data_IF_243717735341
#
_entry.id   IF_243717735341
#
_cell.length_a   1.000
_cell.length_b   1.000
_cell.length_c   1.000
_cell.angle_alpha   90.00
_cell.angle_beta   90.00
_cell.angle_gamma   90.00
#
_symmetry.space_group_name_H-M   'P 1'
#
loop_
_entity.id
_entity.type
_entity.pdbx_description
1 polymer ?
#
# COMPACT_ATOMS: atom_id res chain seq x y z
N UNK A 1 -9.34 -22.07 -27.72
CA UNK A 1 -8.13 -22.02 -26.58
C UNK A 1 -8.53 -20.89 -25.98
N UNK A 2 -8.28 -19.56 -26.49
CA UNK A 2 -8.08 -18.52 -26.63
C UNK A 2 -9.33 -18.09 -25.29
N UNK A 3 -10.59 -18.67 -25.53
CA UNK A 3 -11.20 -18.10 -24.84
C UNK A 3 -11.14 -18.35 -23.26
N UNK A 4 -10.38 -18.82 -22.61
CA UNK A 4 -10.57 -19.52 -21.53
C UNK A 4 -9.25 -18.96 -21.20
N UNK A 5 -8.50 -18.48 -21.38
CA UNK A 5 -7.23 -17.72 -20.87
C UNK A 5 -7.24 -16.19 -19.96
N UNK A 6 -6.69 -16.57 -18.42
CA UNK A 6 -6.53 -15.29 -18.04
C UNK A 6 -5.64 -14.38 -17.71
N UNK A 7 -4.41 -15.06 -17.71
CA UNK A 7 -3.31 -13.59 -17.63
C UNK A 7 -2.09 -14.81 -17.87
N UNK A 8 -0.84 -14.15 -18.18
CA UNK A 8 0.56 -14.94 -17.74
C UNK A 8 1.36 -14.74 -17.00
N UNK A 9 1.70 -15.30 -16.28
CA UNK A 9 2.80 -15.02 -15.16
C UNK A 9 4.12 -15.40 -15.32
N UNK A 10 4.73 -14.08 -15.13
CA UNK A 10 6.01 -13.99 -16.06
C UNK A 10 7.10 -14.17 -14.36
N UNK A 11 7.84 -15.13 -14.10
CA UNK A 11 8.68 -15.30 -12.75
C UNK A 11 9.99 -15.07 -13.45
N UNK A 12 10.88 -14.41 -12.67
CA UNK A 12 12.37 -13.94 -12.88
C UNK A 12 13.03 -15.91 -12.28
N UNK A 13 13.44 -16.44 -12.78
CA UNK A 13 14.13 -17.67 -12.87
C UNK A 13 15.58 -17.67 -12.51
N UNK A 14 16.20 -17.02 -12.82
CA UNK A 14 17.49 -17.16 -13.07
C UNK A 14 18.55 -15.37 -12.98
N UNK A 15 19.06 -15.46 -11.88
CA UNK A 15 20.00 -13.97 -11.81
C UNK A 15 21.14 -14.11 -13.11
N UNK A 16 21.51 -13.07 -13.95
CA UNK A 16 22.43 -12.30 -15.19
C UNK A 16 23.50 -12.71 -14.58
N UNK A 17 24.30 -13.87 -14.12
CA UNK A 17 25.56 -14.34 -13.81
C UNK A 17 26.11 -15.97 -14.60
N UNK A 18 27.08 -15.51 -14.86
CA UNK A 18 28.01 -16.76 -15.37
C UNK A 18 27.70 -16.90 -16.77
N UNK A 19 27.52 -18.19 -17.22
CA UNK A 19 27.47 -18.72 -18.90
C UNK A 19 26.37 -18.05 -19.09
N UNK A 20 25.31 -17.80 -18.58
CA UNK A 20 24.11 -17.17 -19.52
C UNK A 20 24.07 -15.55 -19.62
N UNK A 21 25.04 -15.23 -19.07
CA UNK A 21 25.66 -13.88 -19.92
C UNK A 21 26.29 -13.51 -20.64
N UNK A 22 27.53 -14.47 -21.38
CA UNK A 22 28.41 -14.90 -22.29
C UNK A 22 27.91 -14.48 -23.68
N UNK A 23 26.56 -14.56 -24.03
CA UNK A 23 25.91 -14.54 -25.51
C UNK A 23 25.65 -12.47 -25.32
N UNK A 24 25.19 -12.17 -24.13
CA UNK A 24 25.40 -10.72 -23.79
C UNK A 24 25.77 -9.86 -23.82
N UNK A 25 27.15 -9.84 -23.18
CA UNK A 25 28.25 -9.27 -23.40
C UNK A 25 28.88 -9.48 -24.99
N UNK A 26 28.92 -10.43 -25.39
CA UNK A 26 29.10 -10.37 -26.71
C UNK A 26 28.32 -10.13 -27.94
N UNK A 27 26.98 -9.07 -27.40
CA UNK A 27 26.27 -8.36 -28.39
C UNK A 27 24.94 -9.29 -28.81
N UNK A 28 24.99 -10.85 -28.74
CA UNK A 28 24.35 -11.27 -29.73
C UNK A 28 23.05 -11.27 -29.34
N UNK A 29 22.35 -11.39 -28.04
CA UNK A 29 21.27 -11.65 -27.89
C UNK A 29 21.12 -11.37 -25.76
N UNK A 30 19.62 -10.98 -26.17
CA UNK A 30 19.54 -10.74 -24.45
C UNK A 30 19.68 -12.13 -23.52
N UNK A 31 20.18 -11.52 -22.43
CA UNK A 31 19.71 -13.42 -21.64
C UNK A 31 18.28 -13.58 -21.55
N UNK A 32 18.51 -14.79 -21.10
CA UNK A 32 17.31 -15.90 -20.81
C UNK A 32 16.89 -15.88 -19.43
N UNK A 33 16.04 -14.78 -18.51
CA UNK A 33 16.60 -14.73 -17.41
C UNK A 33 14.70 -14.47 -16.70
N UNK A 34 13.74 -15.22 -17.71
CA UNK A 34 12.19 -14.92 -17.65
C UNK A 34 11.72 -16.74 -18.60
N UNK A 35 10.55 -17.18 -17.35
CA UNK A 35 10.11 -18.13 -17.78
C UNK A 35 8.39 -17.51 -17.73
N UNK A 36 7.26 -18.34 -18.61
CA UNK A 36 6.11 -17.80 -18.59
C UNK A 36 5.52 -19.07 -17.36
N UNK A 37 4.16 -18.81 -17.17
CA UNK A 37 3.12 -19.28 -16.42
C UNK A 37 1.72 -19.12 -17.30
N UNK A 38 1.02 -20.16 -17.60
CA UNK A 38 0.15 -19.67 -18.33
C UNK A 38 -1.11 -19.93 -17.77
N UNK A 39 -1.92 -18.76 -17.27
CA UNK A 39 -3.06 -19.35 -16.49
C UNK A 39 -4.59 -19.23 -17.23
N UNK A 40 -5.04 -20.05 -17.03
CA UNK A 40 -6.39 -20.56 -17.74
C UNK A 40 -7.26 -21.45 -16.96
N UNK A 41 -8.82 -21.06 -17.13
CA UNK A 41 -9.85 -21.83 -16.73
C UNK A 41 -10.75 -22.45 -17.44
N UNK A 42 -11.16 -23.33 -16.67
CA UNK A 42 -12.25 -24.11 -17.85
C UNK A 42 -13.60 -23.67 -18.11
N UNK A 43 -14.46 -21.95 -17.45
CA UNK A 43 -15.13 -21.23 -17.82
C UNK A 43 -14.36 -20.24 -17.05
N UNK A 44 -13.65 -19.15 -17.75
CA UNK A 44 -13.46 -17.60 -16.87
C UNK A 44 -14.28 -17.01 -16.20
N UNK A 45 -15.31 -17.13 -16.68
CA UNK A 45 -16.75 -16.83 -16.03
C UNK A 45 -17.42 -16.61 -14.88
N UNK A 46 -16.83 -17.83 -14.07
CA UNK A 46 -17.11 -18.61 -12.91
C UNK A 46 -16.07 -18.85 -11.70
N UNK A 47 -15.15 -17.86 -12.35
CA UNK A 47 -14.10 -18.34 -11.40
C UNK A 47 -13.89 -16.48 -10.74
N UNK A 48 -13.22 -16.64 -9.69
CA UNK A 48 -12.69 -15.62 -8.56
C UNK A 48 -11.29 -16.03 -8.31
N UNK A 49 -10.59 -15.06 -8.46
CA UNK A 49 -8.82 -15.28 -8.44
C UNK A 49 -9.12 -14.18 -7.15
N UNK A 50 -8.94 -14.93 -5.45
CA UNK A 50 -7.86 -13.93 -4.19
C UNK A 50 -6.30 -13.75 -4.79
N UNK A 51 -6.04 -13.10 -5.02
CA UNK A 51 -4.50 -12.33 -6.01
C UNK A 51 -4.21 -11.74 -4.29
N UNK A 52 -2.80 -12.60 -3.61
CA UNK A 52 -2.28 -11.62 -2.70
C UNK A 52 -1.82 -10.28 -2.28
N UNK A 53 -1.87 -9.89 -1.43
CA UNK A 53 -1.14 -8.37 -1.29
C UNK A 53 -0.03 -8.71 -0.50
N UNK A 54 0.83 -7.80 -0.87
CA UNK A 54 2.46 -7.89 0.17
C UNK A 54 2.64 -6.28 0.65
N UNK A 55 2.86 -6.46 1.68
CA UNK A 55 3.17 -5.26 2.72
C UNK A 55 4.23 -4.11 2.22
N UNK A 56 4.19 -2.73 1.61
CA UNK A 56 5.21 -1.82 1.13
C UNK A 56 5.94 -1.66 1.80
N UNK A 57 7.93 -2.48 1.34
CA UNK A 57 9.37 -2.10 2.50
C UNK A 57 9.18 -0.61 2.62
N UNK A 58 8.63 0.63 2.15
CA UNK A 58 9.41 1.85 2.26
C UNK A 58 8.06 2.67 2.06
N UNK A 59 7.97 3.31 3.31
CA UNK A 59 6.93 4.46 4.08
C UNK A 59 6.68 5.52 1.94
N UNK A 60 5.71 5.95 1.83
CA UNK A 60 5.35 6.19 1.01
C UNK A 60 4.68 7.82 1.52
N UNK A 61 6.08 8.67 0.60
CA UNK A 61 5.86 10.70 1.13
C UNK A 61 4.99 11.70 1.02
N UNK A 62 3.95 10.62 -0.48
CA UNK A 62 2.73 10.94 -0.47
C UNK A 62 1.80 11.46 0.84
N UNK A 63 1.57 10.34 1.70
CA UNK A 63 0.94 10.22 2.96
C UNK A 63 1.73 11.00 4.31
N UNK A 64 1.27 12.00 3.81
CA UNK A 64 1.60 13.82 4.55
C UNK A 64 0.88 14.38 5.27
N UNK A 65 -0.25 14.23 5.62
CA UNK A 65 -1.46 13.93 6.21
C UNK A 65 -1.34 13.39 8.09
N UNK A 66 -2.13 13.80 8.88
CA UNK A 66 -2.50 12.93 10.01
C UNK A 66 -3.93 13.54 10.08
N UNK A 67 -5.13 12.43 10.90
CA UNK A 67 -5.96 12.89 11.62
C UNK A 67 -6.02 12.67 13.12
N UNK A 68 -5.49 13.23 13.95
CA UNK A 68 -4.85 13.25 15.25
C UNK A 68 -6.22 12.57 16.35
N UNK A 69 -7.30 12.68 15.92
CA UNK A 69 -8.06 12.26 16.81
C UNK A 69 -9.00 11.42 16.24
N UNK A 70 -8.37 10.79 15.32
CA UNK A 70 -9.20 8.96 14.84
C UNK A 70 -8.35 7.85 15.65
N UNK A 71 -8.81 7.30 16.35
CA UNK A 71 -8.53 6.03 16.62
C UNK A 71 -8.75 5.05 15.95
N UNK A 72 -8.15 3.68 15.83
CA UNK A 72 -8.04 2.69 15.28
C UNK A 72 -9.83 1.81 15.16
N UNK A 73 -10.35 2.10 16.23
CA UNK A 73 -11.97 1.38 16.53
C UNK A 73 -12.83 2.22 15.38
N UNK A 74 -12.32 3.90 15.45
CA UNK A 74 -13.27 4.66 14.54
C UNK A 74 -12.99 4.50 13.19
N UNK A 75 -11.34 4.67 13.16
CA UNK A 75 -11.03 4.03 11.39
C UNK A 75 -11.83 2.84 11.29
N UNK A 76 -11.72 1.16 11.98
CA UNK A 76 -12.91 0.59 11.54
C UNK A 76 -14.23 0.99 11.15
N UNK A 77 -14.56 1.15 11.83
CA UNK A 77 -16.10 2.42 12.14
C UNK A 77 -15.85 2.93 10.78
N UNK A 78 -15.46 3.54 10.55
CA UNK A 78 -15.37 4.34 8.83
C UNK A 78 -15.57 3.83 8.25
N UNK A 79 -14.18 2.68 7.77
CA UNK A 79 -14.33 1.61 7.03
C UNK A 79 -15.60 0.62 7.42
N UNK A 80 -16.37 0.36 7.98
CA UNK A 80 -17.53 -0.26 7.81
C UNK A 80 -18.88 0.44 7.21
N UNK A 81 -19.22 1.94 7.35
CA UNK A 81 -19.85 2.62 7.15
C UNK A 81 -19.80 2.93 5.62
N UNK A 82 -18.84 2.93 4.94
CA UNK A 82 -18.38 3.01 3.33
C UNK A 82 -18.49 1.88 2.74
N UNK A 83 -18.22 0.60 3.81
CA UNK A 83 -19.28 -0.58 2.43
C UNK A 83 -20.90 -0.66 2.89
N UNK A 84 -20.90 -0.36 4.30
CA UNK A 84 -22.46 -0.21 4.26
C UNK A 84 -23.49 0.75 3.51
N UNK A 85 -22.66 1.89 2.72
CA UNK A 85 -23.08 3.11 2.29
C UNK A 85 -23.87 4.01 3.08
N UNK A 86 -23.43 4.06 4.57
CA UNK A 86 -24.15 5.10 5.64
C UNK A 86 -23.81 6.44 5.72
N UNK A 87 -24.01 6.76 4.33
CA UNK A 87 -22.72 8.38 4.26
C UNK A 87 -23.51 9.49 5.39
N UNK A 88 -24.42 9.44 6.18
CA UNK A 88 -25.29 10.37 6.85
C UNK A 88 -24.72 9.96 8.37
N UNK A 89 -24.56 8.73 8.75
CA UNK A 89 -23.69 8.65 10.03
C UNK A 89 -22.40 8.65 9.58
N UNK A 90 -21.67 8.58 8.87
CA UNK A 90 -19.93 8.52 8.64
C UNK A 90 -19.68 10.14 8.32
N UNK A 91 -20.26 11.13 7.86
CA UNK A 91 -20.24 12.39 8.24
C UNK A 91 -20.63 12.98 9.42
N UNK A 92 -21.45 12.38 10.21
CA UNK A 92 -21.67 12.74 11.85
C UNK A 92 -20.40 12.23 12.50
N UNK A 93 -19.70 11.37 11.96
CA UNK A 93 -18.23 10.86 12.68
C UNK A 93 -17.02 11.54 12.09
N UNK A 94 -17.36 11.76 10.63
CA UNK A 94 -15.95 12.94 10.58
C UNK A 94 -15.92 14.71 11.76
N UNK A 95 -17.43 14.65 12.03
CA UNK A 95 -17.43 16.17 12.73
C UNK A 95 -16.45 16.32 13.68
N UNK A 96 -15.89 17.14 13.44
CA UNK A 96 -14.74 17.87 14.60
C UNK A 96 -13.49 17.26 14.55
N UNK A 97 -13.47 16.07 13.36
CA UNK A 97 -12.21 15.80 13.43
C UNK A 97 -11.52 16.79 12.39
N UNK A 98 -9.84 17.00 12.80
CA UNK A 98 -8.81 17.87 11.93
C UNK A 98 -8.30 17.49 11.23
N UNK A 99 -7.32 17.92 10.43
CA UNK A 99 -6.73 17.51 9.22
C UNK A 99 -5.64 18.49 9.41
N UNK A 100 -3.94 17.98 10.17
CA UNK A 100 -2.69 18.74 10.25
C UNK A 100 -1.44 17.99 9.40
N UNK A 101 -0.47 18.69 9.06
CA UNK A 101 0.59 18.77 9.01
C UNK A 101 1.49 17.26 9.24
N UNK A 102 1.85 16.01 9.09
CA UNK A 102 2.32 14.82 9.69
C UNK A 102 3.45 15.75 9.72
N UNK A 103 4.46 15.68 9.17
CA UNK A 103 6.16 16.48 9.61
C UNK A 103 6.12 17.21 10.68
N UNK A 104 5.00 18.21 10.78
CA UNK A 104 4.71 19.62 12.10
C UNK A 104 4.14 18.39 13.09
N UNK A 105 2.96 17.40 12.94
CA UNK A 105 2.91 16.81 14.17
C UNK A 105 3.53 15.56 14.96
N UNK A 106 4.60 15.17 14.21
CA UNK A 106 5.60 14.47 14.76
C UNK A 106 6.79 15.50 15.10
N UNK A 107 6.83 16.23 14.56
CA UNK A 107 8.49 17.11 15.37
C UNK A 107 7.80 17.75 16.35
N UNK A 108 6.25 17.93 16.74
CA UNK A 108 5.92 18.74 17.89
C UNK A 108 5.65 17.14 18.48
N UNK A 109 5.82 16.12 18.85
CA UNK A 109 5.33 14.64 19.43
C UNK A 109 6.62 13.85 19.29
N UNK A 110 7.79 14.24 18.99
CA UNK A 110 8.81 13.58 18.68
C UNK A 110 9.28 12.85 20.00
N UNK A 111 9.74 13.66 20.91
CA UNK A 111 10.30 13.49 22.31
C UNK A 111 9.35 12.01 22.71
N UNK A 112 7.83 12.18 22.75
CA UNK A 112 6.98 11.04 23.23
C UNK A 112 7.49 9.81 22.71
N UNK A 113 7.01 10.23 21.53
CA UNK A 113 7.09 9.10 20.20
C UNK A 113 8.55 8.04 20.37
N UNK A 114 9.73 8.71 20.84
CA UNK A 114 11.34 8.24 20.76
C UNK A 114 10.93 7.30 22.55
N UNK A 115 10.79 8.38 23.31
CA UNK A 115 10.31 7.22 24.65
C UNK A 115 9.23 6.43 25.30
N UNK A 116 8.24 6.60 24.11
CA UNK A 116 7.61 5.31 23.85
C UNK A 116 8.07 3.88 23.08
N UNK A 117 8.97 4.26 22.56
CA UNK A 117 9.44 3.09 21.31
C UNK A 117 10.55 2.65 22.12
N UNK A 118 11.72 4.00 22.91
CA UNK A 118 12.86 3.07 23.62
C UNK A 118 12.73 1.97 24.79
N UNK A 119 11.02 2.45 25.57
CA UNK A 119 10.60 1.99 26.46
C UNK A 119 10.27 0.34 26.16
N UNK A 120 9.85 0.30 25.09
CA UNK A 120 9.30 -1.26 24.25
C UNK A 120 10.41 -1.95 23.88
N UNK A 121 11.66 -1.54 23.70
CA UNK A 121 12.76 -2.08 22.15
C UNK A 121 13.62 -1.84 23.67
N UNK A 122 13.82 -1.88 24.55
CA UNK A 122 15.49 -2.00 25.55
C UNK A 122 16.28 -3.02 25.05
N UNK A 123 15.80 -4.10 24.79
CA UNK A 123 16.71 -5.35 24.44
C UNK A 123 17.54 -4.95 23.02
N UNK A 124 16.43 -4.21 22.17
CA UNK A 124 16.29 -4.23 20.97
C UNK A 124 17.49 -3.34 20.77
N UNK A 125 17.83 -2.27 21.69
CA UNK A 125 18.65 -1.33 21.46
C UNK A 125 20.16 -1.85 22.15
N UNK A 126 20.30 -2.44 22.87
CA UNK A 126 21.47 -2.77 24.05
C UNK A 126 22.31 -4.04 23.01
N UNK A 127 21.55 -4.75 22.27
CA UNK A 127 21.92 -6.20 21.82
C UNK A 127 22.51 -5.11 20.69
N UNK A 128 21.85 -4.36 19.95
CA UNK A 128 22.54 -3.91 18.19
C UNK A 128 23.39 -2.58 18.66
N UNK A 129 23.43 -2.42 19.81
CA UNK A 129 24.20 -0.88 19.97
C UNK A 129 23.83 0.24 19.32
N UNK A 130 22.10 0.48 18.90
CA UNK A 130 22.02 1.21 17.98
C UNK A 130 22.08 3.19 18.73
N UNK A 131 22.38 3.77 17.52
CA UNK A 131 22.72 5.29 18.08
C UNK A 131 21.41 5.87 18.26
N UNK A 132 21.47 7.25 18.53
CA UNK A 132 20.33 7.88 18.84
C UNK A 132 19.43 8.39 17.81
N UNK A 133 20.62 8.35 16.29
CA UNK A 133 19.88 8.90 14.95
C UNK A 133 19.36 7.92 14.57
N UNK A 134 19.85 6.21 14.54
CA UNK A 134 18.72 5.17 14.56
C UNK A 134 18.00 5.25 15.23
N UNK A 135 17.91 5.09 16.38
CA UNK A 135 16.74 4.63 17.52
C UNK A 135 15.30 5.82 17.07
N UNK A 136 16.10 6.79 16.79
CA UNK A 136 14.68 8.37 16.10
C UNK A 136 14.38 7.83 15.10
N UNK A 137 15.36 7.19 13.96
CA UNK A 137 14.57 6.75 12.30
C UNK A 137 13.51 5.75 12.69
N UNK A 138 14.36 4.91 13.47
CA UNK A 138 13.15 3.53 13.98
C UNK A 138 11.91 3.68 13.92
N UNK A 139 12.19 4.51 15.46
CA UNK A 139 10.73 5.04 16.38
C UNK A 139 10.25 5.98 15.09
N UNK A 140 10.27 6.27 14.38
CA UNK A 140 9.24 7.59 14.04
C UNK A 140 8.75 6.74 12.85
N UNK A 141 9.66 5.42 11.70
CA UNK A 141 8.88 5.12 10.74
C UNK A 141 8.07 3.64 11.53
N UNK A 142 8.12 3.08 12.70
CA UNK A 142 7.13 2.49 13.31
C UNK A 142 6.60 3.00 13.66
N UNK A 143 6.60 4.29 14.40
CA UNK A 143 5.31 4.69 14.90
C UNK A 143 4.17 4.93 13.71
N UNK A 144 5.07 5.62 12.75
CA UNK A 144 4.32 6.02 10.58
C UNK A 144 3.25 4.65 10.64
N UNK A 145 3.47 3.27 10.46
CA UNK A 145 3.53 2.13 10.36
C UNK A 145 1.92 1.55 11.28
N UNK A 146 2.16 1.84 12.31
CA UNK A 146 1.38 1.67 13.39
C UNK A 146 0.15 2.37 13.76
N UNK A 147 0.55 4.04 13.29
CA UNK A 147 -0.71 5.02 12.77
C UNK A 147 -1.23 5.22 11.69
N UNK A 148 -0.98 4.45 10.33
CA UNK A 148 -1.37 4.20 9.06
C UNK A 148 -2.77 4.31 9.08
N UNK A 149 -3.72 3.85 9.99
CA UNK A 149 -5.44 4.01 9.84
C UNK A 149 -5.65 5.85 10.07
N UNK A 150 -4.86 6.37 10.92
CA UNK A 150 -4.91 8.05 11.26
C UNK A 150 -4.34 8.80 10.14
N UNK A 151 -3.33 8.41 9.12
CA UNK A 151 -2.05 8.93 7.94
C UNK A 151 -2.92 9.00 6.95
N UNK A 152 -3.11 9.87 6.41
CA UNK A 152 -3.78 10.35 5.05
C UNK A 152 -2.28 10.71 3.86
N UNK A 153 -3.16 10.49 2.90
CA UNK A 153 -2.47 11.74 1.58
C UNK A 153 -3.63 11.73 1.02
N UNK A 154 -4.00 13.32 0.43
CA UNK A 154 -5.03 13.93 -0.42
C UNK A 154 -4.32 13.40 -1.91
N UNK A 155 -5.54 13.42 -3.08
CA UNK A 155 -5.35 12.29 -4.24
C UNK A 155 -6.34 13.56 -5.35
N UNK A 156 -6.17 13.88 -6.43
CA UNK A 156 -6.70 14.30 -7.74
C UNK A 156 -8.11 13.48 -7.38
N UNK A 157 -9.15 13.89 -7.99
CA UNK A 157 -10.20 13.25 -8.08
C UNK A 157 -11.27 13.95 -8.75
N UNK A 158 -11.24 14.24 -10.50
CA UNK A 158 -12.24 15.22 -11.20
C UNK A 158 -13.70 14.73 -11.10
N UNK A 159 -14.42 14.26 -10.46
CA UNK A 159 -15.81 13.63 -10.36
C UNK A 159 -16.12 13.64 -9.30
N UNK A 160 -15.35 13.76 -7.79
CA UNK A 160 -15.46 14.51 -6.45
C UNK A 160 -15.59 15.73 -6.59
N UNK A 161 -14.65 16.58 -7.28
CA UNK A 161 -14.16 17.65 -7.77
C UNK A 161 -15.25 18.57 -7.97
N UNK A 162 -16.24 18.15 -9.45
CA UNK A 162 -17.00 18.70 -9.82
C UNK A 162 -18.52 18.72 -8.71
N UNK A 163 -18.29 17.56 -8.40
CA UNK A 163 -19.62 17.36 -7.31
C UNK A 163 -19.19 18.44 -5.72
N UNK A 164 -18.17 18.70 -5.63
CA UNK A 164 -17.87 19.35 -4.32
C UNK A 164 -18.07 21.40 -4.66
N UNK A 165 -17.70 21.05 -5.63
CA UNK A 165 -17.64 22.85 -6.41
C UNK A 165 -18.95 23.43 -6.27
N UNK A 166 -19.82 22.84 -5.89
CA UNK A 166 -21.84 23.04 -5.90
C UNK A 166 -22.04 23.27 -4.68
N UNK A 167 -21.18 22.69 -3.59
CA UNK A 167 -21.52 22.43 -2.15
C UNK A 167 -20.35 23.13 -1.53
N UNK A 168 -21.34 23.74 -0.09
CA UNK A 168 -20.46 24.32 0.77
C UNK A 168 -20.41 23.71 1.97
N UNK A 169 -19.06 23.55 2.47
CA UNK A 169 -18.39 22.77 3.54
C UNK A 169 -18.03 23.78 5.08
N UNK A 170 -18.52 23.19 5.88
CA UNK A 170 -17.87 23.97 7.34
C UNK A 170 -17.46 23.02 8.36
N UNK A 171 -16.36 22.11 7.51
CA UNK A 171 -15.63 21.19 8.28
C UNK A 171 -14.38 21.16 7.27
N UNK A 172 -13.15 20.00 7.61
CA UNK A 172 -11.97 20.04 6.68
C UNK A 172 -12.58 19.35 6.27
N UNK A 173 -13.03 18.23 6.46
CA UNK A 173 -13.19 16.80 5.70
C UNK A 173 -14.70 16.57 6.15
N UNK A 174 -14.93 15.85 5.11
CA UNK A 174 -16.36 15.53 4.61
C UNK A 174 -16.61 13.72 3.65
N UNK A 175 -17.74 13.05 3.99
CA UNK A 175 -17.73 12.51 2.73
C UNK A 175 -18.46 12.98 1.55
N UNK A 176 -18.57 12.31 0.58
CA UNK A 176 -19.16 12.09 -0.91
C UNK A 176 -19.36 11.15 -1.28
N UNK A 177 -20.36 10.80 -2.14
CA UNK A 177 -20.56 9.50 -3.08
C UNK A 177 -19.47 10.19 -4.65
N UNK A 178 -18.92 9.21 -5.21
CA UNK A 178 -18.44 8.95 -6.32
C UNK A 178 -19.43 8.62 -7.48
N UNK A 179 -19.34 8.59 -8.72
CA UNK A 179 -20.71 8.45 -9.51
C UNK A 179 -20.73 6.87 -9.80
N UNK A 180 -20.18 6.26 -9.32
CA UNK A 180 -20.37 4.58 -9.59
C UNK A 180 -20.99 4.28 -8.04
N UNK A 181 -21.39 5.41 -7.21
CA UNK A 181 -22.00 4.70 -5.64
C UNK A 181 -20.97 4.98 -4.61
N UNK A 182 -19.62 4.94 -4.79
CA UNK A 182 -18.95 4.57 -3.39
C UNK A 182 -18.57 5.92 -2.76
N UNK A 183 -18.34 5.58 -1.59
CA UNK A 183 -18.63 7.05 -0.32
C UNK A 183 -16.59 7.02 -0.31
N UNK A 184 -16.48 8.66 -0.51
CA UNK A 184 -15.37 8.75 -0.33
C UNK A 184 -15.40 10.08 0.61
N UNK A 185 -14.30 10.07 1.34
CA UNK A 185 -13.62 11.13 2.33
C UNK A 185 -13.00 12.62 1.40
N UNK A 186 -13.48 13.34 1.79
CA UNK A 186 -12.71 14.39 1.07
C UNK A 186 -12.18 15.35 1.18
N UNK A 187 -11.28 16.27 1.01
CA UNK A 187 -10.99 17.42 1.65
C UNK A 187 -11.79 18.60 1.64
N UNK A 188 -12.06 19.69 1.62
CA UNK A 188 -12.88 20.87 1.59
C UNK A 188 -12.39 22.15 1.40
N UNK A 189 -10.93 22.17 1.91
CA UNK A 189 -10.56 23.56 1.54
C UNK A 189 -9.69 23.70 0.15
N UNK A 190 -10.29 22.60 -0.92
CA UNK A 190 -9.27 22.18 -1.90
C UNK A 190 -9.18 23.41 -2.73
N UNK A 191 -8.00 23.70 -3.57
CA UNK A 191 -7.96 24.34 -4.43
C UNK A 191 -9.20 24.66 -5.84
N UNK A 192 -10.07 25.57 -5.56
CA UNK A 192 -11.18 25.19 -6.53
C UNK A 192 -11.01 25.53 -8.18
N UNK A 193 -9.95 26.61 -8.43
CA UNK A 193 -10.05 26.93 -9.84
C UNK A 193 -8.89 26.17 -10.07
N UNK A 194 -8.19 24.88 -9.75
CA UNK A 194 -7.54 23.98 -10.22
C UNK A 194 -8.29 22.51 -11.03
N UNK A 195 -8.26 21.84 -12.21
CA UNK A 195 -8.80 20.91 -12.74
C UNK A 195 -7.94 19.64 -11.92
N UNK A 196 -6.87 19.62 -11.15
CA UNK A 196 -5.68 18.66 -10.88
C UNK A 196 -6.12 19.01 -9.44
N UNK A 197 -6.48 19.74 -8.58
CA UNK A 197 -7.00 19.47 -7.44
C UNK A 197 -6.87 18.62 -6.51
N UNK A 198 -6.21 18.23 -5.30
CA UNK A 198 -6.37 17.03 -4.78
C UNK A 198 -7.34 17.47 -3.52
N UNK A 199 -8.45 16.38 -3.59
CA UNK A 199 -10.03 16.73 -2.74
C UNK A 199 -9.89 14.69 -2.28
N UNK A 200 -9.59 13.91 -2.78
CA UNK A 200 -9.65 12.49 -2.29
C UNK A 200 -8.81 12.34 -1.19
N UNK A 201 -9.73 11.98 0.06
CA UNK A 201 -8.51 11.00 1.13
C UNK A 201 -8.39 10.09 1.15
N UNK A 202 -7.57 9.41 1.09
CA UNK A 202 -6.61 7.96 1.10
C UNK A 202 -6.02 7.68 2.05
N UNK A 203 -6.30 6.84 3.06
CA UNK A 203 -5.45 6.46 3.85
C UNK A 203 -4.44 5.66 3.74
N UNK A 204 -3.62 5.86 4.56
CA UNK A 204 -2.32 4.63 4.49
C UNK A 204 -2.28 2.98 4.75
N UNK A 205 -3.27 3.49 5.67
CA UNK A 205 -3.46 2.05 6.47
C UNK A 205 -4.37 0.53 4.94
N UNK A 206 -4.52 1.83 4.39
CA UNK A 206 -5.71 0.85 3.31
C UNK A 206 -5.14 0.86 2.28
N UNK A 207 -3.76 1.79 1.66
CA UNK A 207 -2.15 1.50 0.96
C UNK A 207 -1.19 0.78 1.43
N UNK A 208 -0.96 0.40 2.46
CA UNK A 208 0.10 0.01 3.00
C UNK A 208 0.23 -1.61 2.43
N UNK A 209 -0.51 -1.97 1.46
CA UNK A 209 -0.13 -3.23 0.31
C UNK A 209 -0.21 -3.22 -0.49
N UNK A 210 0.09 -3.80 -1.58
CA UNK A 210 0.05 -3.71 -2.96
C UNK A 210 -0.65 -5.21 -2.95
N UNK A 211 -1.03 -5.42 -4.34
CA UNK A 211 -1.82 -6.77 -5.21
C UNK A 211 0.13 -7.27 -5.68
N UNK A 212 -0.03 -8.44 -5.47
CA UNK A 212 1.02 -8.98 -6.36
C UNK A 212 0.83 -9.16 -7.85
N UNK A 213 1.43 -8.29 -8.41
CA UNK A 213 1.15 -8.55 -9.46
C UNK A 213 2.02 -9.90 -10.65
N UNK A 214 1.94 -9.74 -12.13
CA UNK A 214 1.95 -10.54 -12.82
C UNK A 214 3.64 -10.96 -13.01
N UNK A 215 4.03 -10.02 -12.74
CA UNK A 215 6.13 -9.93 -12.75
C UNK A 215 6.37 -10.76 -11.03
N UNK A 216 6.60 -11.78 -11.21
CA UNK A 216 7.33 -12.67 -9.79
C UNK A 216 8.79 -12.42 -9.88
N UNK A 217 9.30 -11.03 -9.16
CA UNK A 217 11.13 -11.36 -9.15
C UNK A 217 11.64 -12.30 -7.82
N UNK A 218 12.69 -12.39 -8.04
CA UNK A 218 13.39 -13.54 -7.37
C UNK A 218 13.14 -14.22 -6.84
N UNK A 219 12.01 -15.46 -7.60
CA UNK A 219 11.49 -16.65 -6.84
C UNK A 219 13.34 -18.21 -6.86
N UNK A 220 13.63 -17.62 -5.84
CA UNK A 220 14.43 -18.50 -5.18
C UNK A 220 14.21 -20.03 -5.54
N UNK A 221 15.25 -20.96 -6.59
CA UNK A 221 15.12 -22.13 -6.48
C UNK A 221 16.32 -22.86 -5.78
N UNK A 222 16.71 -22.45 -4.87
CA UNK A 222 18.49 -22.64 -4.09
C UNK A 222 17.55 -23.44 -3.31
N UNK A 223 18.09 -25.32 -3.83
CA UNK A 223 18.30 -26.08 -3.00
C UNK A 223 17.25 -27.22 -3.15
N UNK A 224 16.03 -27.27 -3.56
CA UNK A 224 14.88 -27.92 -3.53
C UNK A 224 13.88 -28.37 -4.74
N UNK A 225 14.13 -27.92 -5.88
CA UNK A 225 13.10 -28.31 -7.16
C UNK A 225 13.49 -30.18 -7.57
N UNK A 226 14.38 -30.71 -6.89
CA UNK A 226 15.00 -31.74 -7.36
C UNK A 226 13.94 -33.10 -6.88
N UNK A 227 13.51 -32.57 -4.94
CA UNK A 227 12.67 -32.98 -4.51
C UNK A 227 10.75 -32.65 -4.42
N UNK A 228 10.14 -33.02 -5.38
CA UNK A 228 8.95 -33.10 -5.15
C UNK A 228 7.88 -34.38 -4.66
N UNK A 229 7.08 -35.20 -3.52
CA UNK A 229 6.36 -35.77 -3.30
C UNK A 229 7.31 -37.03 -2.64
N UNK A 230 8.74 -36.34 -2.26
CA UNK A 230 9.83 -37.57 -1.87
C UNK A 230 10.74 -38.56 -3.30
N UNK A 231 10.35 -37.99 -4.29
CA UNK A 231 10.82 -38.02 -5.79
C UNK A 231 12.25 -37.15 -5.92
N UNK A 232 13.75 -37.74 -5.93
CA UNK A 232 14.86 -37.29 -6.25
C UNK A 232 14.67 -36.81 -8.02
N UNK A 233 14.54 -35.59 -8.48
CA UNK A 233 14.69 -35.35 -10.14
C UNK A 233 15.85 -34.92 -10.37
N UNK A 234 17.11 -35.42 -9.89
CA UNK A 234 18.51 -34.87 -10.31
C UNK A 234 18.79 -34.20 -11.75
N UNK A 235 17.76 -35.15 -12.65
CA UNK A 235 17.91 -33.65 -14.13
C UNK A 235 16.66 -32.63 -14.20
N UNK A 236 15.70 -32.75 -13.24
CA UNK A 236 14.54 -31.84 -13.56
C UNK A 236 15.31 -30.97 -14.07
N UNK A 237 14.76 -30.10 -14.75
CA UNK A 237 14.45 -28.64 -14.71
C UNK A 237 13.20 -27.79 -14.45
#
# INVERSE_FOLDING_TARGET
>A
ERENFINTIIPEMSNASGNKIKHAIKGKKFPKLKEYILLYAKDKNQINLTIPKQAKEKWDKEYNQIIPELTLQSFERIIELIDDKKINELDKMLTGLSLVSLSEFIKSNEKVIIDEWVSSHLSVISENKLTAEQISEQAISDWKWNNAYRIVASKPNKALRKKALKLDFKQPIQSLTNPSGDIKIILTDFNRETETARIELAFAEINSSIYIGDIWFKITTTGGVAQEGGVNFTNGK
#
